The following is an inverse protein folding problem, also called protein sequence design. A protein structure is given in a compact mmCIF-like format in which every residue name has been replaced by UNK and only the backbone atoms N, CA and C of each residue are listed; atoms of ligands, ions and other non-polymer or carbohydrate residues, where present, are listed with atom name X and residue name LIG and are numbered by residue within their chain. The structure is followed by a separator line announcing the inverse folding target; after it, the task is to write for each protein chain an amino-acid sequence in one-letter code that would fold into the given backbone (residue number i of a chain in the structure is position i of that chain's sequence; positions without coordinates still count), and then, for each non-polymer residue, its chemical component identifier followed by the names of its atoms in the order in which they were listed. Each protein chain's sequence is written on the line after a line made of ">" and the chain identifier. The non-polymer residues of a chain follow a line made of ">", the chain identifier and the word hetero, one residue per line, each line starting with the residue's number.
data_IF_843083026984
#
_entry.id   IF_843083026984
#
_cell.length_a   1.000
_cell.length_b   1.000
_cell.length_c   1.000
_cell.angle_alpha   90.00
_cell.angle_beta   90.00
_cell.angle_gamma   90.00
#
_symmetry.space_group_name_H-M   'P 1'
#
loop_
_entity.id
_entity.type
_entity.pdbx_description
1 polymer ?
#
# COMPACT_ATOMS: atom_id res chain seq x y z
N UNK A 1 -27.79 7.40 -5.03
CA UNK A 1 -27.69 7.69 -3.20
C UNK A 1 -26.35 8.06 -3.38
N UNK A 2 -26.25 9.16 -2.50
CA UNK A 2 -25.03 9.83 -2.21
C UNK A 2 -24.75 9.56 -0.79
N UNK A 3 -23.44 9.17 -0.27
CA UNK A 3 -23.13 8.45 0.65
C UNK A 3 -22.05 9.44 0.86
N UNK A 4 -22.50 9.94 2.49
CA UNK A 4 -21.52 10.97 3.01
C UNK A 4 -20.21 10.40 3.51
N UNK A 5 -18.94 10.62 3.14
CA UNK A 5 -17.27 10.17 4.00
C UNK A 5 -17.61 10.29 5.35
N UNK A 6 -17.36 9.38 6.10
CA UNK A 6 -17.18 9.37 7.89
C UNK A 6 -15.63 9.98 7.93
N UNK A 7 -15.19 10.18 9.09
CA UNK A 7 -14.08 10.52 9.66
C UNK A 7 -12.86 9.51 9.31
N UNK A 8 -13.32 8.21 9.22
CA UNK A 8 -12.87 6.95 8.89
C UNK A 8 -12.20 7.32 7.48
N UNK A 9 -13.72 7.01 6.73
CA UNK A 9 -12.91 7.47 5.19
C UNK A 9 -12.02 8.50 5.11
N UNK A 10 -11.97 9.99 5.78
CA UNK A 10 -10.79 11.34 5.38
C UNK A 10 -9.29 10.76 5.98
N UNK A 11 -9.56 9.62 7.06
CA UNK A 11 -8.51 9.10 7.68
C UNK A 11 -7.36 8.34 6.40
N UNK A 12 -8.30 7.66 5.23
CA UNK A 12 -7.37 6.95 4.67
C UNK A 12 -6.94 8.22 3.42
N UNK A 13 -7.22 9.34 3.43
CA UNK A 13 -7.09 10.59 2.16
C UNK A 13 -5.58 10.93 3.21
N UNK A 14 -4.87 10.76 4.21
CA UNK A 14 -3.68 10.35 4.40
C UNK A 14 -2.74 10.14 3.63
N UNK A 15 -2.61 8.50 3.03
CA UNK A 15 -2.31 7.74 2.34
C UNK A 15 -2.57 8.61 0.90
N UNK A 16 -3.33 9.48 0.21
CA UNK A 16 -3.07 9.94 -0.97
C UNK A 16 -1.48 10.20 -1.15
N UNK A 17 -1.06 10.74 -2.68
CA UNK A 17 -0.89 10.98 -2.96
C UNK A 17 0.65 9.92 -4.04
N UNK A 18 2.15 10.49 -4.38
CA UNK A 18 2.95 9.86 -4.85
C UNK A 18 3.91 9.31 -3.85
N UNK A 19 4.92 8.03 -3.45
CA UNK A 19 5.66 7.34 -2.80
C UNK A 19 6.77 6.61 -3.29
N UNK A 20 7.74 7.00 -2.53
CA UNK A 20 8.73 5.91 -2.88
C UNK A 20 8.99 5.08 -2.07
N UNK A 21 9.12 3.73 -2.39
CA UNK A 21 9.11 2.77 -1.47
C UNK A 21 10.52 1.66 -1.03
N UNK A 22 10.98 1.36 -0.36
CA UNK A 22 12.14 1.05 -0.14
C UNK A 22 12.01 -0.24 1.31
N UNK A 23 12.81 -1.30 0.58
CA UNK A 23 12.32 -2.77 1.32
C UNK A 23 13.84 -3.28 1.74
N UNK A 24 14.48 -4.22 2.58
CA UNK A 24 16.00 -4.68 2.75
C UNK A 24 15.32 -6.35 1.36
N UNK A 25 16.10 -6.22 0.93
CA UNK A 25 16.01 -7.37 0.02
C UNK A 25 16.40 -8.75 0.94
N UNK A 26 15.67 -9.48 0.83
CA UNK A 26 16.13 -11.19 1.70
C UNK A 26 17.58 -11.36 1.55
N UNK A 27 17.53 -12.10 2.90
CA UNK A 27 18.84 -12.41 3.30
C UNK A 27 19.82 -11.60 4.21
N UNK A 28 21.19 -11.46 4.11
CA UNK A 28 22.00 -10.94 5.16
C UNK A 28 22.54 -9.71 3.40
N UNK A 29 22.07 -9.53 2.86
CA UNK A 29 22.01 -8.64 1.89
C UNK A 29 22.36 -7.38 2.34
N UNK A 30 23.04 -6.41 1.91
CA UNK A 30 22.70 -4.89 2.54
C UNK A 30 22.44 -4.13 1.09
N UNK A 31 21.56 -5.19 0.26
CA UNK A 31 20.82 -4.70 -1.09
C UNK A 31 19.53 -4.58 -0.37
N UNK A 32 19.03 -3.06 -1.26
CA UNK A 32 17.54 -2.95 -1.26
C UNK A 32 16.84 -3.20 -2.12
N UNK A 33 15.53 -3.51 -2.10
CA UNK A 33 14.29 -3.45 -3.47
C UNK A 33 13.78 -2.08 -3.16
N UNK A 34 13.47 -1.48 -4.41
CA UNK A 34 13.23 0.08 -4.27
C UNK A 34 11.73 0.09 -5.18
N UNK A 35 11.10 1.02 -5.00
CA UNK A 35 9.95 0.69 -5.83
C UNK A 35 8.95 2.14 -5.64
N UNK A 36 7.56 2.41 -6.44
CA UNK A 36 6.85 3.90 -6.22
C UNK A 36 5.47 3.32 -6.02
N UNK A 37 4.79 4.15 -5.03
CA UNK A 37 3.10 4.13 -5.07
C UNK A 37 2.44 5.03 -5.62
N UNK A 38 1.63 4.76 -6.16
CA UNK A 38 0.39 6.01 -6.19
C UNK A 38 -0.91 5.69 -5.77
N UNK A 39 -1.38 6.92 -4.59
CA UNK A 39 -2.55 7.02 -4.07
C UNK A 39 -3.49 7.68 -4.30
N UNK A 40 -4.09 7.23 -4.73
CA UNK A 40 -5.71 7.97 -5.06
C UNK A 40 -7.08 7.79 -4.73
N UNK A 41 -7.84 8.53 -5.28
CA UNK A 41 -9.39 8.01 -4.62
C UNK A 41 -10.43 7.91 -5.72
N UNK A 42 -10.79 6.83 -5.01
CA UNK A 42 -12.57 6.68 -5.87
C UNK A 42 -13.10 6.97 -5.00
N UNK A 43 -13.72 8.09 -6.10
CA UNK A 43 -14.80 8.86 -5.11
C UNK A 43 -14.55 9.32 -3.58
N UNK A 44 -14.83 9.52 -2.31
CA UNK A 44 -14.53 10.14 -1.25
C UNK A 44 -14.48 8.71 -0.33
N UNK A 45 -14.98 7.69 -0.43
CA UNK A 45 -14.85 6.42 0.26
C UNK A 45 -13.85 5.42 0.27
N UNK A 46 -13.28 5.38 -0.77
CA UNK A 46 -12.27 4.21 -0.97
C UNK A 46 -10.67 5.37 -1.62
N UNK A 47 -9.47 4.39 -1.38
CA UNK A 47 -8.48 4.49 -1.96
C UNK A 47 -7.74 3.56 -2.50
N UNK A 48 -7.25 3.53 -3.87
CA UNK A 48 -6.55 2.93 -4.57
C UNK A 48 -4.94 2.83 -4.50
N UNK A 49 -3.97 2.38 -3.96
CA UNK A 49 -2.55 2.34 -3.52
C UNK A 49 -2.19 1.61 -4.92
N UNK A 50 -1.74 2.26 -6.11
CA UNK A 50 -0.92 1.19 -7.19
C UNK A 50 0.27 1.14 -7.04
N UNK A 51 0.88 0.34 -6.43
CA UNK A 51 2.59 -0.27 -6.46
C UNK A 51 3.18 -0.89 -7.72
N UNK A 52 4.77 -0.80 -8.11
CA UNK A 52 5.17 -0.94 -8.56
C UNK A 52 6.77 -1.28 -7.96
N UNK A 53 7.27 -2.37 -8.32
CA UNK A 53 8.81 -2.31 -7.24
C UNK A 53 9.83 -3.55 -7.64
N UNK A 54 10.45 -3.82 -7.40
CA UNK A 54 11.77 -4.45 -7.94
C UNK A 54 11.52 -5.72 -6.73
N UNK A 55 11.75 -6.72 -7.41
CA UNK A 55 11.30 -8.22 -6.80
C UNK A 55 13.00 -9.25 -6.48
N UNK A 56 13.03 -9.13 -5.54
CA UNK A 56 14.12 -10.05 -4.68
C UNK A 56 14.73 -11.26 -6.50
N UNK A 57 15.65 -11.11 -6.39
CA UNK A 57 16.06 -12.41 -7.56
C UNK A 57 15.67 -11.65 -9.30
N UNK A 58 15.02 -10.31 -9.75
CA UNK A 58 14.69 -9.99 -10.67
C UNK A 58 13.60 -9.32 -10.77
N UNK A 59 13.09 -8.65 -11.81
CA UNK A 59 12.12 -8.53 -12.42
C UNK A 59 10.82 -7.36 -11.65
N UNK A 60 10.12 -7.00 -12.05
CA UNK A 60 9.29 -6.10 -11.63
C UNK A 60 7.44 -6.32 -11.07
N UNK A 61 7.30 -6.34 -9.82
CA UNK A 61 5.99 -6.74 -9.70
C UNK A 61 5.36 -5.28 -9.30
N UNK A 62 3.78 -5.69 -9.71
CA UNK A 62 3.34 -4.57 -9.92
C UNK A 62 1.85 -5.20 -8.99
N UNK A 63 1.39 -4.17 -7.93
CA UNK A 63 0.55 -4.41 -6.81
C UNK A 63 -0.77 -3.53 -6.40
N UNK A 64 -1.86 -4.22 -6.22
CA UNK A 64 -3.04 -2.70 -6.31
C UNK A 64 -3.57 -3.38 -4.85
N UNK A 65 -4.03 -2.37 -4.05
CA UNK A 65 -4.40 -2.30 -3.10
C UNK A 65 -5.60 -1.54 -3.16
N UNK A 66 -6.79 -1.56 -2.37
CA UNK A 66 -7.87 -0.96 -2.02
C UNK A 66 -8.42 -1.12 -0.47
N UNK A 67 -8.48 0.28 -0.05
CA UNK A 67 -8.82 0.57 1.19
C UNK A 67 -10.31 1.14 1.45
N UNK A 68 -11.29 0.86 2.40
CA UNK A 68 -12.25 2.08 2.39
C UNK A 68 -12.59 1.77 4.07
N UNK A 69 -13.69 2.00 4.06
CA UNK A 69 -14.28 1.91 6.13
C UNK A 69 -15.44 1.11 5.77
N UNK A 70 -16.27 0.16 6.35
CA UNK A 70 -17.55 -0.32 6.60
C UNK A 70 -18.37 0.81 8.07
N UNK A 71 -18.65 1.04 8.12
CA UNK A 71 -19.76 1.55 9.08
C UNK A 71 -20.53 1.07 9.71
N UNK A 72 -21.41 0.07 9.27
CA UNK A 72 -21.69 -1.44 9.21
C UNK A 72 -20.78 -2.06 10.43
N UNK A 73 -20.00 -2.57 9.77
CA UNK A 73 -18.72 -3.75 10.76
C UNK A 73 -17.87 -2.66 11.65
N UNK A 74 -18.13 -1.63 11.18
CA UNK A 74 -17.26 -0.03 12.62
C UNK A 74 -15.34 -1.16 11.95
N UNK A 75 -15.23 -1.05 10.51
CA UNK A 75 -14.07 -2.09 10.27
C UNK A 75 -13.19 -1.06 9.06
N UNK A 76 -12.23 -1.12 9.19
CA UNK A 76 -11.37 -0.98 7.74
C UNK A 76 -11.58 -2.19 7.15
N UNK A 77 -11.77 -1.99 5.86
CA UNK A 77 -11.82 -3.49 4.79
C UNK A 77 -10.92 -2.69 3.94
N UNK A 78 -10.82 -4.10 2.76
CA UNK A 78 -10.15 -3.91 1.45
C UNK A 78 -9.36 -5.06 0.80
N UNK A 79 -8.62 -4.83 -0.06
CA UNK A 79 -7.81 -5.86 -0.87
C UNK A 79 -6.64 -5.85 -0.99
N UNK A 80 -5.66 -6.74 -1.78
CA UNK A 80 -4.21 -6.44 -2.12
C UNK A 80 -4.91 -7.72 -3.05
N UNK A 81 -4.09 -7.19 -4.01
CA UNK A 81 -3.13 -8.32 -5.23
C UNK A 81 -2.10 -7.95 -5.49
N UNK A 82 -1.01 -8.88 -6.52
CA UNK A 82 0.49 -8.76 -6.92
C UNK A 82 0.50 -9.77 -7.87
N UNK A 83 1.32 -8.83 -9.04
CA UNK A 83 1.41 -9.46 -10.24
C UNK A 83 2.41 -10.82 -9.87
N UNK A 84 2.78 -11.08 -8.90
CA UNK A 84 3.59 -12.13 -8.69
C UNK A 84 2.94 -13.48 -7.81
N UNK A 85 1.79 -12.95 -7.69
CA UNK A 85 0.65 -14.28 -6.84
C UNK A 85 -0.83 -14.92 -7.37
N UNK A 86 -1.14 -15.55 -7.03
CA UNK A 86 -2.83 -15.82 -8.01
C UNK A 86 -3.51 -15.48 -6.39
N UNK A 87 -3.44 -14.99 -5.95
CA UNK A 87 -4.16 -15.18 -3.92
C UNK A 87 -4.66 -13.38 -3.92
N UNK A 88 -5.42 -13.05 -3.64
CA UNK A 88 -6.66 -12.29 -3.05
C UNK A 88 -6.14 -12.17 -1.83
N UNK A 89 -5.54 -10.86 -1.20
CA UNK A 89 -5.65 -11.08 0.17
C UNK A 89 -6.82 -9.79 0.66
N UNK A 90 -7.88 -10.08 1.42
CA UNK A 90 -9.10 -9.71 1.97
C UNK A 90 -8.46 -9.26 3.33
N UNK A 91 -8.92 -7.94 3.61
CA UNK A 91 -8.56 -7.58 4.87
C UNK A 91 -9.67 -6.82 5.46
N UNK A 92 -9.88 -6.57 6.70
CA UNK A 92 -10.64 -6.42 7.71
C UNK A 92 -9.25 -5.37 8.95
N UNK A 93 -10.06 -4.57 9.01
CA UNK A 93 -9.29 -3.51 10.35
C UNK A 93 -9.25 -2.88 11.19
N UNK A 94 -8.45 -2.22 11.83
CA UNK A 94 -8.86 -1.20 12.79
C UNK A 94 -7.79 -0.01 13.33
N UNK A 95 -7.98 1.06 13.11
CA UNK A 95 -7.10 2.06 14.01
C UNK A 95 -7.04 1.99 14.93
N UNK A 96 -5.80 2.47 15.45
CA UNK A 96 -5.36 2.75 17.16
C UNK A 96 -5.58 3.92 17.99
N UNK A 97 -5.82 3.64 19.06
CA UNK A 97 -6.24 5.26 19.82
C UNK A 97 -5.51 6.38 18.79
N UNK A 98 -4.08 6.07 18.99
CA UNK A 98 -3.37 7.34 18.49
C UNK A 98 -3.65 8.27 17.14
N UNK A 99 -4.55 7.18 16.29
CA UNK A 99 -4.85 7.40 14.87
C UNK A 99 -3.37 7.58 14.03
N UNK A 100 -2.57 6.79 14.27
CA UNK A 100 -0.80 6.71 13.41
C UNK A 100 -1.27 5.45 13.27
N UNK A 101 -1.64 3.94 13.09
CA UNK A 101 -1.19 3.06 13.59
C UNK A 101 -2.74 2.09 12.58
N UNK A 102 -2.79 1.38 11.38
CA UNK A 102 -3.89 0.73 11.05
C UNK A 102 -3.25 -0.21 10.88
N UNK A 103 -3.82 -1.44 11.05
CA UNK A 103 -3.70 -2.92 11.36
C UNK A 103 -4.56 -3.79 10.52
N UNK A 104 -4.44 -4.12 9.62
CA UNK A 104 -5.31 -5.07 8.54
C UNK A 104 -5.08 -6.47 8.61
N UNK A 105 -5.87 -7.00 9.19
CA UNK A 105 -5.82 -8.74 9.38
C UNK A 105 -6.52 -9.46 8.17
N UNK A 106 -5.73 -10.04 7.44
CA UNK A 106 -6.05 -11.00 6.64
C UNK A 106 -6.32 -12.50 7.21
N UNK A 107 -6.79 -13.91 6.24
CA UNK A 107 -6.45 -15.10 5.68
C UNK A 107 -6.14 -15.42 4.47
N UNK A 108 -4.53 -16.38 4.25
CA UNK A 108 -4.04 -16.58 3.38
C UNK A 108 -3.43 -18.08 3.42
N UNK A 109 -3.30 -18.42 2.05
CA UNK A 109 -1.82 -19.69 2.14
C UNK A 109 -1.17 -19.57 3.25
N UNK A 110 -1.00 -20.83 3.59
CA UNK A 110 0.67 -21.16 4.52
C UNK A 110 1.80 -20.94 3.54
N UNK A 111 2.62 -19.87 3.73
CA UNK A 111 4.04 -20.89 2.80
C UNK A 111 5.21 -21.34 3.63
N UNK A 112 6.06 -22.00 3.25
CA UNK A 112 7.23 -22.63 3.84
C UNK A 112 7.95 -21.31 4.05
N UNK A 113 9.25 -21.52 4.74
CA UNK A 113 10.58 -20.84 5.22
C UNK A 113 11.13 -20.36 3.81
N UNK A 114 10.87 -21.13 2.83
CA UNK A 114 11.46 -20.84 0.87
C UNK A 114 10.40 -20.56 0.35
N UNK A 115 9.00 -20.10 0.92
CA UNK A 115 8.32 -18.94 0.19
C UNK A 115 7.13 -19.89 -0.96
N UNK A 116 7.50 -21.08 -0.51
CA UNK A 116 6.28 -22.18 -1.29
C UNK A 116 5.33 -22.16 -0.22
N UNK A 117 3.98 -22.52 -1.19
CA UNK A 117 2.68 -22.67 -0.53
C UNK A 117 2.71 -24.20 0.02
N UNK A 118 1.54 -23.97 1.16
CA UNK A 118 1.73 -25.21 1.85
C UNK A 118 0.52 -26.04 1.92
N UNK A 119 0.17 -26.87 0.90
CA UNK A 119 -0.86 -27.33 0.11
C UNK A 119 -2.45 -27.67 0.97
N UNK A 120 -3.46 -27.17 0.76
CA UNK A 120 -4.50 -27.24 1.44
C UNK A 120 -4.40 -26.03 3.32
N UNK A 121 -3.59 -25.44 3.68
CA UNK A 121 -3.18 -24.90 4.59
C UNK A 121 -3.43 -23.83 4.38
N UNK A 122 -4.02 -23.16 5.53
CA UNK A 122 -3.71 -21.30 5.35
C UNK A 122 -3.23 -20.95 7.00
N UNK A 123 -2.72 -19.48 7.08
CA UNK A 123 -2.68 -19.00 8.05
C UNK A 123 -2.86 -17.81 8.57
N UNK A 124 -2.86 -17.06 9.34
CA UNK A 124 -3.07 -15.24 9.51
C UNK A 124 -2.65 -14.50 9.07
N UNK A 125 -2.75 -13.44 9.00
CA UNK A 125 -1.56 -12.33 8.66
C UNK A 125 -2.10 -11.02 9.16
N UNK A 126 -0.97 -10.18 9.05
CA UNK A 126 -1.50 -8.69 10.03
C UNK A 126 -0.41 -7.81 8.94
N UNK A 127 -1.14 -6.99 8.44
CA UNK A 127 -0.06 -6.18 7.61
C UNK A 127 -0.75 -4.27 8.57
N UNK A 128 0.24 -4.03 8.57
CA UNK A 128 0.16 -2.56 9.68
C UNK A 128 0.78 -1.39 9.22
N UNK A 129 -0.14 -0.52 8.71
CA UNK A 129 0.45 0.86 8.68
C UNK A 129 0.62 1.93 9.33
N UNK A 130 2.05 2.12 9.15
CA UNK A 130 2.58 3.14 10.72
C UNK A 130 2.87 4.63 10.69
N UNK A 131 2.06 5.78 10.49
CA UNK A 131 2.53 7.06 9.66
C UNK A 131 3.33 7.55 11.11
N UNK A 132 4.94 7.68 10.70
CA UNK A 132 6.06 8.22 11.33
C UNK A 132 6.09 9.37 11.20
N UNK A 133 5.74 10.64 9.80
CA UNK A 133 5.20 11.62 10.20
C UNK A 133 4.06 11.53 8.86
N UNK A 134 3.78 12.97 7.96
CA UNK A 134 2.91 13.04 7.27
C UNK A 134 3.62 12.87 6.31
N UNK A 135 5.50 12.57 5.84
CA UNK A 135 6.14 12.05 4.81
C UNK A 135 6.64 10.56 4.82
N UNK A 136 6.61 10.05 5.86
CA UNK A 136 7.08 9.24 6.21
C UNK A 136 6.03 7.93 7.07
N UNK A 137 5.93 7.03 5.86
CA UNK A 137 4.79 5.42 6.56
C UNK A 137 6.09 4.53 6.44
N UNK A 138 5.42 3.53 7.33
CA UNK A 138 6.09 2.03 7.93
C UNK A 138 5.16 0.81 7.33
N UNK A 139 5.39 0.00 6.70
CA UNK A 139 4.54 -1.10 6.40
C UNK A 139 5.26 -2.05 7.15
N UNK A 140 4.71 -2.79 7.45
CA UNK A 140 4.83 -4.24 8.47
C UNK A 140 4.03 -5.32 8.33
N UNK A 141 4.62 -6.43 7.72
CA UNK A 141 3.87 -7.57 7.35
C UNK A 141 4.16 -8.83 8.56
N UNK A 142 2.93 -9.66 8.79
CA UNK A 142 3.57 -9.97 10.25
C UNK A 142 2.38 -11.37 9.69
N UNK A 143 2.96 -12.84 10.31
CA UNK A 143 1.93 -14.21 10.30
C UNK A 143 2.28 -14.61 11.33
N UNK A 144 1.10 -15.21 11.89
CA UNK A 144 0.75 -16.09 13.25
C UNK A 144 1.50 -17.14 12.88
N UNK A 145 2.47 -17.50 13.70
CA UNK A 145 3.17 -18.43 14.06
C UNK A 145 2.71 -20.34 14.91
N UNK A 146 2.83 -21.20 15.13
CA UNK A 146 1.92 -21.96 15.75
C UNK A 146 1.88 -22.15 16.97
N UNK A 147 3.14 -21.30 17.67
CA UNK A 147 3.29 -21.07 18.65
C UNK A 147 2.69 -19.87 19.10
N UNK A 148 1.76 -19.28 18.43
CA UNK A 148 0.61 -18.29 19.16
C UNK A 148 1.21 -16.94 18.58
N UNK A 149 2.56 -16.47 18.32
CA UNK A 149 3.42 -15.53 18.14
C UNK A 149 3.30 -14.90 16.59
N UNK A 150 3.50 -13.45 17.08
CA UNK A 150 2.91 -13.09 15.57
C UNK A 150 4.84 -12.76 14.90
N UNK A 151 5.40 -13.12 13.70
CA UNK A 151 6.13 -12.97 13.28
C UNK A 151 6.52 -11.94 12.45
N UNK A 152 6.88 -11.12 12.43
CA UNK A 152 7.17 -10.25 11.42
C UNK A 152 8.02 -10.44 10.13
N UNK A 153 7.80 -10.66 9.42
CA UNK A 153 8.32 -11.17 7.75
C UNK A 153 9.02 -10.28 6.64
N UNK A 154 8.13 -8.79 6.67
CA UNK A 154 8.85 -7.91 5.68
C UNK A 154 8.06 -6.22 6.22
N UNK A 155 9.36 -5.58 5.95
CA UNK A 155 9.05 -3.87 6.20
C UNK A 155 9.43 -3.17 5.16
N UNK A 156 8.66 -2.27 4.86
CA UNK A 156 8.70 -1.39 3.56
C UNK A 156 8.38 0.05 4.40
N UNK A 157 9.88 1.07 3.94
CA UNK A 157 9.30 2.12 4.01
C UNK A 157 8.63 3.37 3.05
N UNK A 158 7.79 3.94 2.87
CA UNK A 158 7.14 5.17 2.08
C UNK A 158 7.84 6.25 2.39
N UNK A 159 8.16 7.13 1.84
CA UNK A 159 8.57 8.59 1.56
C UNK A 159 7.57 8.88 0.44
N UNK A 160 7.18 9.87 1.18
CA UNK A 160 6.21 10.91 0.43
C UNK A 160 7.33 11.66 -0.86
N UNK A 161 7.02 11.81 -2.39
CA UNK A 161 7.62 12.39 -3.22
C UNK A 161 7.17 13.72 -2.83
N UNK A 162 7.76 14.47 -2.79
CA UNK A 162 7.56 16.10 -3.32
C UNK A 162 7.10 16.42 -4.66
N UNK A 163 6.18 17.21 -4.69
CA UNK A 163 5.39 17.83 -5.54
C UNK A 163 6.44 18.03 -6.53
N UNK A 164 6.98 17.97 -7.62
CA UNK A 164 7.63 18.21 -8.87
C UNK A 164 7.46 19.38 -9.08
N UNK A 165 8.30 20.51 -8.90
CA UNK A 165 8.43 21.62 -9.06
C UNK A 165 7.33 22.01 -10.62
N UNK A 166 6.34 22.41 -10.70
CA UNK A 166 5.72 22.20 -12.34
C UNK A 166 6.81 23.13 -13.27
N UNK A 167 7.13 22.02 -14.38
CA UNK A 167 7.91 23.09 -15.22
C UNK A 167 6.94 24.23 -16.21
N UNK A 168 7.27 25.19 -16.21
CA UNK A 168 6.57 26.55 -16.51
C UNK A 168 6.02 25.77 -17.93
N UNK A 169 4.89 26.21 -18.26
CA UNK A 169 3.92 25.60 -19.94
C UNK A 169 4.92 26.72 -20.67
N UNK A 170 6.07 26.17 -21.30
CA UNK A 170 6.43 27.32 -22.96
C UNK A 170 5.16 27.63 -23.12
N UNK A 171 4.71 28.83 -23.29
CA UNK A 171 3.93 29.69 -24.22
C UNK A 171 4.87 29.48 -25.15
N UNK A 172 3.99 28.86 -26.01
CA UNK A 172 3.90 28.85 -27.68
C UNK A 172 3.62 29.98 -28.18
N UNK A 173 4.27 31.34 -28.35
CA UNK A 173 3.55 32.52 -29.37
C UNK A 173 3.34 32.01 -30.20
N UNK A 174 1.91 31.54 -30.84
CA UNK A 174 1.78 31.29 -32.63
C UNK A 174 1.15 33.02 -33.20
N UNK A 175 1.54 33.77 -32.73
CA UNK A 175 1.45 34.62 -33.73
C UNK A 175 1.14 34.49 -35.25
N UNK A 176 0.08 34.34 -35.52
CA UNK A 176 -0.60 34.00 -36.87
C UNK A 176 -0.73 35.76 -37.62
N UNK A 177 0.41 35.37 -38.06
CA UNK A 177 0.27 37.05 -39.75
C UNK A 177 -0.25 36.16 -40.95
N UNK A 178 -1.15 37.04 -41.18
CA UNK A 178 -2.22 37.24 -42.05
C UNK A 178 -1.40 38.70 -42.96
N UNK A 179 -1.30 38.29 -44.57
CA UNK A 179 -0.65 39.41 -45.37
C UNK A 179 -2.16 39.64 -45.82
N UNK A 180 -2.27 41.10 -45.87
CA UNK A 180 -3.57 41.70 -46.97
C UNK A 180 -3.34 41.89 -48.24
#
# INVERSE_FOLDING_TARGET
>A
MKTEPQKEHLWLHKLLGEWTTEMPAPGDSKEKCTGTESVRKLGDLWVLCEGRGEMPGGGIAHMLMTLGYDPQKKRYVGTWVGSMMTWMWIYEGSLDATQKVLTLSSEGPQFTPEGKIVDGKSAKYRDVIEFKSDNHRVLTSHVLGEDGKWNQFMTAHYRRKEPSAAKPKRETDHAIHYPG
#
